data_IF_503603237484
#
_entry.id   IF_503603237484
#
_cell.length_a   1.000
_cell.length_b   1.000
_cell.length_c   1.000
_cell.angle_alpha   90.00
_cell.angle_beta   90.00
_cell.angle_gamma   90.00
#
_symmetry.space_group_name_H-M   'P 1'
#
loop_
_entity.id
_entity.type
_entity.pdbx_description
1 polymer ?
#
# COMPACT_ATOMS: atom_id res chain seq x y z
N UNK A 1 11.43 17.39 43.56
CA UNK A 1 9.91 16.20 44.19
C UNK A 1 10.23 14.93 43.24
N UNK A 2 10.82 13.86 43.48
CA UNK A 2 10.37 12.67 43.12
C UNK A 2 9.54 12.62 42.85
N UNK A 3 9.45 11.47 41.81
CA UNK A 3 8.13 10.82 40.82
C UNK A 3 7.10 9.87 42.43
N UNK A 4 7.58 9.52 43.13
CA UNK A 4 7.52 8.45 44.33
C UNK A 4 6.56 9.64 45.21
N UNK A 5 7.23 11.01 45.39
CA UNK A 5 6.84 11.80 46.31
C UNK A 5 5.50 12.60 46.00
N UNK A 6 5.18 12.86 44.29
CA UNK A 6 4.04 12.83 43.89
C UNK A 6 3.17 11.75 44.12
N UNK A 7 3.03 10.73 43.25
CA UNK A 7 2.56 9.48 43.35
C UNK A 7 1.98 9.13 45.07
N UNK A 8 3.12 9.58 46.17
CA UNK A 8 2.41 9.02 47.39
C UNK A 8 1.60 10.00 47.81
N UNK A 9 1.76 11.85 47.46
CA UNK A 9 0.57 12.58 47.73
C UNK A 9 -0.38 12.65 46.99
N UNK A 10 -0.38 11.62 45.38
CA UNK A 10 -1.62 11.77 44.79
C UNK A 10 -2.67 10.54 45.40
N UNK A 11 -1.91 9.25 45.70
CA UNK A 11 -2.56 8.60 46.39
C UNK A 11 -3.21 8.34 47.62
N UNK A 12 -2.80 9.64 48.60
CA UNK A 12 -3.40 9.83 49.46
C UNK A 12 -4.85 10.80 49.45
N UNK A 13 -4.77 11.96 48.21
CA UNK A 13 -5.53 12.60 47.77
C UNK A 13 -7.22 11.66 47.31
N UNK A 14 -6.77 10.49 46.52
CA UNK A 14 -7.84 10.04 46.13
C UNK A 14 -7.84 8.70 46.99
N UNK A 15 -7.51 8.44 47.73
CA UNK A 15 -8.17 7.00 48.64
C UNK A 15 -9.37 7.72 49.41
N UNK A 16 -10.22 6.33 48.71
CA UNK A 16 -11.52 6.06 49.36
C UNK A 16 -12.81 6.76 48.15
N UNK A 17 -12.16 7.43 47.27
CA UNK A 17 -13.05 8.09 46.02
C UNK A 17 -13.97 7.09 45.87
N UNK A 18 -13.41 5.96 45.42
CA UNK A 18 -14.20 4.71 44.84
C UNK A 18 -14.83 4.47 46.06
N UNK A 19 -14.59 4.01 46.61
CA UNK A 19 -15.54 3.70 48.23
C UNK A 19 -16.64 4.46 48.27
N UNK A 20 -16.51 6.07 48.51
CA UNK A 20 -17.65 6.57 48.65
C UNK A 20 -18.61 6.30 46.85
N UNK A 21 -18.19 6.60 45.97
CA UNK A 21 -18.83 6.26 45.00
C UNK A 21 -19.73 4.96 44.72
N UNK A 22 -19.48 3.92 45.34
CA UNK A 22 -19.89 2.49 45.45
C UNK A 22 -21.00 3.02 46.52
N UNK A 23 -20.57 3.24 47.24
CA UNK A 23 -21.93 3.90 48.74
C UNK A 23 -23.12 4.74 48.28
N UNK A 24 -22.50 5.20 47.26
CA UNK A 24 -23.35 7.00 46.53
C UNK A 24 -24.72 5.88 46.17
N UNK A 25 -26.41 6.16 46.69
CA UNK A 25 -27.09 5.68 45.96
C UNK A 25 -27.78 6.45 45.45
N UNK A 26 -28.54 6.73 44.45
CA UNK A 26 -29.43 8.06 43.94
C UNK A 26 -30.52 7.48 43.59
N UNK A 27 -31.55 7.85 44.76
CA UNK A 27 -32.94 7.37 44.90
C UNK A 27 -33.66 8.37 44.37
N UNK A 28 -33.24 10.26 45.05
CA UNK A 28 -34.32 11.38 45.00
C UNK A 28 -33.09 12.45 44.44
N UNK A 29 -34.09 13.59 44.08
CA UNK A 29 -32.98 14.56 43.56
C UNK A 29 -32.29 15.25 44.66
N UNK A 30 -31.97 15.30 45.48
CA UNK A 30 -31.12 15.50 46.62
C UNK A 30 -29.83 14.57 46.06
N UNK A 31 -30.03 13.22 46.45
CA UNK A 31 -29.24 12.53 45.66
C UNK A 31 -28.09 12.95 44.97
N UNK A 32 -28.89 13.23 43.81
CA UNK A 32 -28.73 13.28 42.14
C UNK A 32 -27.89 14.80 41.79
N UNK A 33 -28.26 15.93 42.94
CA UNK A 33 -27.77 16.84 42.82
C UNK A 33 -26.49 17.00 43.86
N UNK A 34 -26.27 16.03 44.53
CA UNK A 34 -24.86 15.73 45.22
C UNK A 34 -23.87 14.61 44.58
N UNK A 35 -24.67 13.20 43.72
CA UNK A 35 -24.07 12.98 42.69
C UNK A 35 -22.95 13.47 41.67
N UNK A 36 -23.76 14.56 40.98
CA UNK A 36 -23.54 15.61 39.84
C UNK A 36 -22.29 16.45 40.59
N UNK A 37 -22.54 16.50 42.19
CA UNK A 37 -21.27 17.90 42.30
C UNK A 37 -19.73 17.39 42.62
N UNK A 38 -20.01 15.58 43.25
CA UNK A 38 -18.91 15.19 43.37
C UNK A 38 -18.46 14.40 42.34
N UNK A 39 -19.30 13.90 41.63
CA UNK A 39 -18.63 13.74 39.89
C UNK A 39 -18.14 15.15 39.44
N UNK A 40 -18.48 16.28 39.69
CA UNK A 40 -17.51 16.81 39.03
C UNK A 40 -16.26 17.44 40.15
N UNK A 41 -16.27 17.42 41.19
CA UNK A 41 -15.35 17.92 42.31
C UNK A 41 -14.00 16.80 41.71
N UNK A 42 -14.37 15.40 41.65
CA UNK A 42 -14.08 13.93 41.14
C UNK A 42 -12.91 14.34 39.69
N UNK A 43 -13.71 15.09 38.90
CA UNK A 43 -13.59 15.54 37.78
C UNK A 43 -11.88 16.72 37.76
N UNK A 44 -12.60 17.71 38.67
CA UNK A 44 -11.47 18.35 38.79
C UNK A 44 -9.86 17.97 39.62
N UNK A 45 -10.38 17.04 40.56
CA UNK A 45 -8.78 16.40 40.83
C UNK A 45 -7.90 16.12 39.99
N UNK A 46 -9.00 15.00 39.19
CA UNK A 46 -8.52 14.11 38.09
C UNK A 46 -7.35 15.29 36.72
N UNK A 47 -7.94 16.88 36.99
CA UNK A 47 -7.46 17.11 36.17
C UNK A 47 -6.16 18.19 36.74
N UNK A 48 -6.28 17.82 38.19
CA UNK A 48 -4.99 18.67 38.79
C UNK A 48 -3.62 17.44 38.60
N UNK A 49 -4.32 16.36 39.04
CA UNK A 49 -3.37 15.23 39.13
C UNK A 49 -2.55 14.97 37.84
N UNK A 50 -3.12 14.98 36.58
CA UNK A 50 -2.65 15.44 35.47
C UNK A 50 -1.70 16.71 35.27
N UNK A 51 -2.07 17.65 35.43
CA UNK A 51 -1.33 18.59 35.62
C UNK A 51 0.05 18.52 36.13
N UNK A 52 0.08 17.74 37.54
CA UNK A 52 1.25 17.85 37.85
C UNK A 52 1.99 16.71 37.39
N UNK A 53 1.91 15.78 36.61
CA UNK A 53 2.24 14.80 35.73
C UNK A 53 2.69 15.12 34.54
N UNK A 54 1.56 16.00 33.37
CA UNK A 54 2.43 16.74 32.39
C UNK A 54 3.94 16.85 32.37
N UNK A 55 4.17 17.87 33.20
CA UNK A 55 6.04 18.51 33.13
C UNK A 55 7.10 17.38 32.96
N UNK A 56 6.31 15.97 33.75
CA UNK A 56 7.29 14.92 34.11
C UNK A 56 7.27 14.08 32.37
N UNK A 57 6.07 13.92 31.76
CA UNK A 57 5.56 13.15 30.85
C UNK A 57 6.33 14.19 29.42
N UNK A 58 6.24 15.27 29.56
CA UNK A 58 7.09 16.11 28.72
C UNK A 58 7.87 16.51 28.34
N UNK A 59 8.99 16.39 29.58
CA UNK A 59 10.44 16.34 29.92
C UNK A 59 10.85 14.96 29.30
N UNK A 60 9.99 13.65 29.09
CA UNK A 60 10.68 12.46 28.74
C UNK A 60 10.38 12.23 27.14
N UNK A 61 8.73 13.11 26.97
CA UNK A 61 8.93 13.11 25.41
C UNK A 61 9.84 13.72 24.52
N UNK A 62 10.54 14.98 25.39
CA UNK A 62 11.43 15.79 24.75
C UNK A 62 12.99 15.61 24.59
N UNK A 63 13.65 14.18 25.76
CA UNK A 63 14.33 13.56 26.04
C UNK A 63 14.37 12.78 24.71
N UNK A 64 13.20 11.73 24.56
CA UNK A 64 13.07 10.88 23.92
C UNK A 64 13.21 10.81 22.67
N UNK A 65 12.79 12.90 22.10
CA UNK A 65 12.99 13.30 20.72
C UNK A 65 14.34 13.58 20.18
N UNK A 66 15.25 13.53 21.66
CA UNK A 66 16.85 13.97 21.40
C UNK A 66 17.17 13.24 21.34
N UNK A 67 17.01 11.68 21.71
CA UNK A 67 17.68 10.37 21.43
C UNK A 67 17.44 10.07 19.92
N UNK A 68 16.42 10.30 19.41
CA UNK A 68 15.86 9.83 18.64
C UNK A 68 16.74 10.85 17.15
N UNK A 69 16.70 12.01 17.51
CA UNK A 69 17.74 12.87 16.58
C UNK A 69 18.91 12.78 16.73
N UNK A 70 19.92 12.20 17.84
CA UNK A 70 21.13 11.70 17.49
C UNK A 70 21.14 10.20 16.66
N UNK A 71 20.17 9.33 17.19
CA UNK A 71 19.99 8.36 16.38
C UNK A 71 20.21 8.83 14.84
N UNK A 72 18.81 9.32 14.53
CA UNK A 72 18.79 9.84 12.87
C UNK A 72 19.93 10.69 12.60
N UNK A 73 20.47 11.39 12.97
CA UNK A 73 22.11 12.17 12.63
C UNK A 73 23.08 10.85 12.15
N UNK A 74 23.00 9.96 13.46
CA UNK A 74 24.50 8.75 13.28
C UNK A 74 24.09 8.21 12.06
N UNK A 75 22.91 7.41 12.17
CA UNK A 75 22.33 6.32 11.22
C UNK A 75 22.03 7.19 9.67
N UNK A 76 21.69 8.40 9.11
CA UNK A 76 21.71 8.88 8.12
C UNK A 76 22.83 8.98 7.10
N UNK A 77 24.06 9.02 7.39
CA UNK A 77 25.07 8.34 6.70
C UNK A 77 25.28 7.10 5.95
N UNK A 78 24.79 6.35 6.98
CA UNK A 78 24.48 4.92 6.77
C UNK A 78 23.49 4.71 5.62
N UNK A 79 22.37 5.63 6.16
CA UNK A 79 20.78 5.29 5.39
C UNK A 79 21.41 5.84 3.71
N UNK A 80 22.18 7.03 3.68
CA UNK A 80 22.54 7.31 2.55
C UNK A 80 23.35 6.70 1.92
N UNK A 81 24.93 5.87 2.31
CA UNK A 81 25.33 4.99 1.62
C UNK A 81 24.08 3.76 1.14
N UNK A 82 23.73 3.27 2.08
CA UNK A 82 22.93 1.95 1.68
C UNK A 82 22.00 2.60 0.59
N UNK A 83 21.26 3.52 0.32
CA UNK A 83 20.58 3.59 -0.80
C UNK A 83 21.20 4.24 -1.98
N UNK A 84 22.99 4.74 -1.88
CA UNK A 84 23.61 4.58 -3.01
C UNK A 84 24.16 3.53 -3.56
N UNK A 85 24.06 2.73 -2.73
CA UNK A 85 24.84 1.03 -3.03
C UNK A 85 23.94 0.40 -3.91
N UNK A 86 22.60 0.46 -3.17
CA UNK A 86 20.97 -0.07 -3.66
C UNK A 86 20.98 0.26 -5.52
N UNK A 87 21.06 2.19 -5.60
CA UNK A 87 20.90 2.21 -6.94
C UNK A 87 21.81 1.63 -7.59
N UNK A 88 23.12 2.01 -7.36
CA UNK A 88 24.45 1.85 -8.58
C UNK A 88 24.16 -0.32 -8.10
N UNK A 89 23.51 -1.07 -7.47
CA UNK A 89 23.21 -2.55 -7.92
C UNK A 89 22.20 -2.90 -9.15
N UNK A 90 21.43 -2.22 -8.48
CA UNK A 90 20.34 -2.18 -9.53
C UNK A 90 20.68 -1.46 -10.76
N UNK A 91 21.17 -0.59 -10.71
CA UNK A 91 21.96 0.31 -12.14
C UNK A 91 22.66 -0.99 -12.73
N UNK A 92 23.35 -1.63 -12.50
CA UNK A 92 24.33 -2.61 -13.09
C UNK A 92 23.29 -3.64 -13.31
N UNK A 93 22.39 -4.10 -12.68
CA UNK A 93 21.49 -5.54 -13.32
C UNK A 93 21.21 -5.07 -14.04
N UNK A 94 20.19 -3.97 -14.17
CA UNK A 94 18.88 -3.58 -15.17
C UNK A 94 20.39 -3.06 -16.25
N UNK A 95 21.69 -2.91 -16.40
CA UNK A 95 22.54 -3.68 -17.71
C UNK A 95 22.61 -4.72 -17.68
N UNK A 96 23.36 -5.40 -16.90
CA UNK A 96 23.63 -7.19 -17.27
C UNK A 96 22.21 -7.53 -17.98
N UNK A 97 21.12 -7.41 -17.53
CA UNK A 97 19.58 -8.13 -18.43
C UNK A 97 19.59 -7.42 -19.83
N UNK A 98 20.14 -6.10 -19.95
CA UNK A 98 19.94 -5.39 -21.24
C UNK A 98 20.84 -6.24 -22.03
N UNK A 99 21.90 -6.32 -21.69
CA UNK A 99 23.09 -7.03 -22.24
C UNK A 99 22.66 -8.39 -23.02
N UNK A 100 22.31 -9.17 -22.05
CA UNK A 100 21.68 -10.55 -21.85
C UNK A 100 20.56 -10.47 -23.09
N UNK A 101 20.06 -10.00 -23.27
CA UNK A 101 18.55 -9.77 -23.96
C UNK A 101 19.11 -9.34 -25.36
N UNK A 102 19.99 -7.98 -25.53
CA UNK A 102 20.28 -7.69 -26.73
C UNK A 102 21.25 -9.06 -27.61
N UNK A 103 22.06 -9.67 -26.78
CA UNK A 103 22.84 -11.00 -26.73
C UNK A 103 22.11 -12.28 -27.79
N UNK A 104 20.81 -12.64 -26.91
CA UNK A 104 19.82 -13.28 -26.84
C UNK A 104 19.07 -12.96 -28.19
N UNK A 105 18.51 -11.76 -28.37
CA UNK A 105 18.03 -11.17 -29.80
C UNK A 105 19.12 -11.71 -30.94
N UNK A 106 20.46 -11.21 -31.49
CA UNK A 106 21.29 -11.52 -31.92
C UNK A 106 21.54 -12.37 -32.13
N UNK A 107 21.58 -13.89 -31.26
CA UNK A 107 21.76 -15.46 -31.48
C UNK A 107 20.57 -15.77 -31.99
N UNK A 108 19.35 -15.14 -31.69
CA UNK A 108 18.23 -15.94 -32.55
C UNK A 108 18.03 -15.35 -33.69
N UNK A 109 18.48 -13.98 -34.08
CA UNK A 109 18.17 -13.34 -35.38
C UNK A 109 19.79 -14.38 -36.51
N UNK A 110 20.56 -14.49 -35.78
CA UNK A 110 21.54 -15.42 -36.63
C UNK A 110 21.12 -17.35 -36.86
N UNK A 111 20.11 -18.03 -35.96
CA UNK A 111 19.67 -19.10 -36.01
C UNK A 111 18.48 -18.74 -36.93
N UNK A 112 17.62 -17.69 -36.74
CA UNK A 112 16.09 -17.44 -37.60
C UNK A 112 17.14 -17.31 -38.79
N UNK A 113 17.78 -16.94 -39.28
CA UNK A 113 18.92 -16.74 -40.51
C UNK A 113 19.51 -17.43 -41.25
N UNK A 114 19.91 -18.67 -40.46
CA UNK A 114 21.07 -20.09 -41.06
C UNK A 114 19.59 -20.86 -41.19
N UNK A 115 18.45 -20.60 -40.52
CA UNK A 115 17.19 -21.58 -40.55
C UNK A 115 16.80 -21.35 -41.89
N UNK A 116 16.46 -19.83 -42.22
CA UNK A 116 15.92 -19.57 -43.38
C UNK A 116 17.15 -20.08 -44.48
N UNK A 117 18.28 -19.90 -44.44
CA UNK A 117 19.61 -20.05 -45.88
C UNK A 117 19.46 -21.69 -46.04
N UNK A 118 19.46 -22.36 -44.70
CA UNK A 118 19.25 -23.88 -44.87
C UNK A 118 17.89 -24.48 -45.48
N UNK A 119 16.47 -23.61 -45.52
CA UNK A 119 15.58 -23.68 -45.87
C UNK A 119 15.39 -23.33 -47.25
N UNK A 120 15.91 -22.71 -47.88
CA UNK A 120 16.08 -22.29 -48.95
C UNK A 120 17.23 -23.17 -49.88
N UNK A 121 18.68 -23.79 -49.36
CA UNK A 121 19.37 -24.37 -50.11
C UNK A 121 18.77 -25.70 -50.15
N UNK A 122 17.66 -26.13 -49.61
CA UNK A 122 17.17 -27.43 -49.58
C UNK A 122 15.94 -27.10 -50.97
N UNK A 123 15.10 -26.52 -50.66
CA UNK A 123 14.16 -25.70 -51.48
C UNK A 123 14.88 -26.03 -53.13
N UNK A 124 16.06 -25.41 -53.20
CA UNK A 124 16.45 -25.04 -54.02
C UNK A 124 17.67 -26.19 -54.44
N UNK A 125 17.72 -27.26 -54.29
CA UNK A 125 18.37 -28.71 -54.36
C UNK A 125 17.06 -29.37 -55.00
N UNK A 126 16.18 -29.42 -54.49
CA UNK A 126 14.97 -30.34 -54.63
C UNK A 126 14.46 -29.74 -56.74
N UNK A 127 14.23 -28.67 -56.35
CA UNK A 127 14.40 -27.96 -57.85
C UNK A 127 15.13 -28.65 -59.13
N UNK A 128 16.63 -28.01 -58.66
CA UNK A 128 17.33 -28.48 -59.70
C UNK A 128 17.35 -30.91 -59.67
N UNK A 129 16.86 -30.92 -58.61
CA UNK A 129 16.78 -32.20 -58.80
C UNK A 129 15.35 -32.36 -60.18
N UNK A 130 14.71 -31.74 -59.07
CA UNK A 130 13.04 -31.97 -60.44
C UNK A 130 13.42 -31.41 -61.86
N UNK A 131 14.37 -30.43 -62.21
CA UNK A 131 14.62 -30.19 -63.37
C UNK A 131 15.16 -31.35 -64.07
N UNK A 132 16.35 -32.28 -63.00
CA UNK A 132 17.37 -33.18 -63.98
C UNK A 132 16.22 -34.15 -64.25
N UNK A 133 15.00 -34.64 -63.39
CA UNK A 133 14.29 -35.61 -63.46
C UNK A 133 13.26 -35.50 -64.96
N UNK A 134 12.95 -34.56 -64.99
CA UNK A 134 11.98 -33.93 -65.92
C UNK A 134 13.11 -34.14 -67.29
N UNK A 135 14.06 -33.57 -67.82
CA UNK A 135 14.97 -33.92 -68.91
C UNK A 135 15.17 -35.66 -68.86
N UNK A 136 15.25 -36.23 -67.99
CA UNK A 136 15.72 -37.54 -67.64
C UNK A 136 14.16 -38.32 -68.53
N UNK A 137 13.23 -37.65 -68.86
CA UNK A 137 11.90 -38.04 -69.26
C UNK A 137 11.01 -38.82 -68.08
N UNK A 138 10.67 -38.68 -67.03
CA UNK A 138 9.93 -38.79 -65.77
C UNK A 138 9.02 -37.47 -65.17
N UNK A 139 8.18 -37.11 -65.96
CA UNK A 139 7.47 -35.74 -65.38
C UNK A 139 6.50 -36.20 -64.37
N UNK A 140 6.11 -37.74 -64.06
CA UNK A 140 5.47 -37.65 -62.60
C UNK A 140 6.26 -37.32 -61.66
N UNK A 141 7.68 -37.77 -61.48
CA UNK A 141 8.52 -37.96 -60.66
C UNK A 141 8.72 -36.42 -60.50
N UNK A 142 9.46 -35.56 -61.33
CA UNK A 142 9.55 -34.63 -61.75
C UNK A 142 8.54 -33.48 -60.76
N UNK A 143 7.22 -33.31 -60.65
CA UNK A 143 5.98 -32.63 -60.24
C UNK A 143 6.04 -33.29 -58.62
N UNK A 144 6.49 -33.91 -58.61
CA UNK A 144 6.54 -34.55 -56.98
C UNK A 144 7.35 -33.87 -56.27
N UNK A 145 8.65 -34.18 -56.55
CA UNK A 145 10.02 -33.13 -56.27
C UNK A 145 9.45 -31.47 -56.13
N UNK A 146 8.95 -30.87 -57.47
CA UNK A 146 8.79 -29.66 -57.12
C UNK A 146 7.59 -28.75 -55.94
N UNK A 147 6.53 -30.31 -56.17
CA UNK A 147 5.66 -29.87 -55.25
C UNK A 147 6.23 -29.60 -53.48
N UNK A 148 7.03 -30.99 -53.12
CA UNK A 148 7.89 -31.07 -52.03
C UNK A 148 8.84 -29.74 -51.70
N UNK A 149 9.39 -29.04 -52.59
CA UNK A 149 10.13 -28.13 -52.76
C UNK A 149 9.49 -26.77 -52.31
N UNK A 150 7.99 -26.86 -52.93
CA UNK A 150 6.62 -25.87 -52.57
C UNK A 150 6.55 -25.93 -50.81
N UNK A 151 6.01 -26.60 -50.37
CA UNK A 151 5.78 -27.28 -48.82
C UNK A 151 7.00 -26.94 -48.03
N UNK A 152 8.02 -27.19 -48.61
CA UNK A 152 9.16 -27.18 -47.76
C UNK A 152 9.29 -25.44 -47.79
N UNK A 153 9.30 -24.73 -48.23
CA UNK A 153 9.51 -23.57 -48.52
C UNK A 153 8.05 -22.50 -48.03
N UNK A 154 7.10 -23.25 -47.91
CA UNK A 154 5.71 -22.97 -47.35
C UNK A 154 5.53 -23.09 -45.89
N UNK A 155 6.32 -23.95 -44.89
CA UNK A 155 6.54 -24.20 -43.83
C UNK A 155 6.82 -22.93 -42.97
N UNK A 156 6.62 -22.74 -41.52
CA UNK A 156 7.06 -21.27 -41.21
C UNK A 156 8.31 -22.10 -40.52
N UNK A 157 9.29 -20.91 -40.28
CA UNK A 157 10.65 -21.46 -39.61
C UNK A 157 10.44 -20.90 -38.09
N UNK A 158 10.74 -22.56 -37.18
CA UNK A 158 10.15 -22.43 -36.00
C UNK A 158 11.49 -21.99 -34.97
N UNK A 159 11.01 -20.70 -34.67
CA UNK A 159 12.13 -19.70 -33.92
C UNK A 159 12.35 -21.32 -32.46
N UNK A 160 13.96 -21.25 -32.57
CA UNK A 160 14.47 -21.83 -31.44
C UNK A 160 14.66 -20.92 -30.53
N UNK A 161 14.30 -21.02 -29.26
CA UNK A 161 14.51 -20.50 -27.80
C UNK A 161 16.35 -20.40 -27.54
N UNK A 162 16.77 -19.13 -27.64
CA UNK A 162 17.67 -19.24 -27.25
C UNK A 162 17.98 -19.32 -25.56
N UNK A 163 18.60 -20.07 -24.82
CA UNK A 163 18.76 -19.76 -23.45
C UNK A 163 19.99 -19.29 -23.12
N UNK A 164 20.35 -18.21 -22.18
CA UNK A 164 21.85 -17.90 -21.83
C UNK A 164 22.04 -17.78 -20.57
N UNK A 165 23.09 -18.75 -20.30
CA UNK A 165 23.42 -18.97 -18.28
C UNK A 165 23.55 -17.49 -17.87
N UNK A 166 22.90 -17.17 -16.29
CA UNK A 166 23.26 -16.16 -15.63
C UNK A 166 24.45 -15.99 -15.53
N UNK A 167 24.54 -14.40 -15.92
CA UNK A 167 26.14 -13.65 -15.59
C UNK A 167 26.75 -13.39 -14.22
N UNK A 168 25.30 -13.15 -13.27
CA UNK A 168 25.48 -12.64 -12.45
C UNK A 168 25.65 -13.61 -10.82
N UNK A 169 26.55 -13.01 -10.26
CA UNK A 169 26.87 -13.96 -9.14
C UNK A 169 25.70 -14.40 -8.11
N UNK A 170 25.88 -15.38 -7.14
CA UNK A 170 24.49 -15.17 -6.68
C UNK A 170 24.92 -14.04 -5.74
N UNK A 171 24.37 -13.17 -5.43
CA UNK A 171 24.72 -12.48 -3.98
C UNK A 171 23.79 -12.50 -2.47
N UNK A 172 24.55 -12.02 -1.70
CA UNK A 172 23.81 -12.87 -0.03
C UNK A 172 22.34 -12.06 -0.21
N UNK A 173 22.25 -10.78 -0.88
CA UNK A 173 20.99 -10.00 -0.87
C UNK A 173 19.88 -10.35 -0.98
N UNK A 174 18.37 -10.50 -0.89
CA UNK A 174 17.32 -11.88 -1.21
C UNK A 174 17.31 -10.10 -1.95
N UNK A 175 16.85 -10.37 -3.48
CA UNK A 175 15.83 -9.63 -3.90
C UNK A 175 14.52 -9.54 -4.03
N UNK A 176 13.53 -8.95 -3.37
CA UNK A 176 12.13 -8.86 -3.04
C UNK A 176 11.56 -8.32 -4.79
N UNK A 177 10.64 -8.60 -5.22
CA UNK A 177 9.84 -8.38 -6.03
C UNK A 177 8.88 -8.09 -5.35
N UNK A 178 8.63 -6.68 -5.20
CA UNK A 178 6.98 -6.36 -4.93
C UNK A 178 6.22 -6.17 -5.97
N UNK A 179 4.68 -6.52 -6.06
CA UNK A 179 4.23 -6.25 -6.79
C UNK A 179 2.74 -5.34 -6.09
N UNK A 180 2.16 -4.76 -7.07
CA UNK A 180 1.52 -3.54 -6.41
C UNK A 180 0.00 -3.66 -7.46
N UNK A 181 -1.10 -3.78 -7.28
CA UNK A 181 -2.38 -3.51 -7.92
C UNK A 181 -2.75 -2.20 -7.88
N UNK A 182 -3.15 -1.89 -9.42
CA UNK A 182 -3.63 -0.87 -9.56
C UNK A 182 -5.03 -1.04 -10.03
N UNK A 183 -6.12 -0.05 -9.65
CA UNK A 183 -7.49 -0.58 -9.90
C UNK A 183 -8.07 0.47 -10.89
N UNK A 184 -7.78 0.02 -12.19
CA UNK A 184 -8.59 0.31 -13.64
C UNK A 184 -9.55 0.87 -13.73
N UNK A 185 -10.59 0.39 -13.12
CA UNK A 185 -12.09 0.11 -13.24
C UNK A 185 -12.64 -0.27 -11.98
N UNK A 186 -13.19 0.64 -10.70
CA UNK A 186 -13.75 0.60 -9.89
C UNK A 186 -15.20 -0.37 -9.85
N UNK A 187 -16.22 0.12 -11.39
CA UNK A 187 -17.47 -0.06 -10.71
C UNK A 187 -17.08 -1.75 -11.61
N UNK A 188 -16.36 -1.82 -12.45
CA UNK A 188 -16.08 -3.36 -12.60
C UNK A 188 -16.00 -4.35 -11.81
N UNK A 189 -14.90 -3.72 -10.91
CA UNK A 189 -14.44 -4.65 -9.46
C UNK A 189 -15.98 -4.86 -8.64
N UNK A 190 -16.15 -3.47 -8.32
CA UNK A 190 -17.62 -3.79 -7.53
C UNK A 190 -18.37 -5.39 -7.87
N UNK A 191 -18.44 -4.92 -9.38
CA UNK A 191 -19.84 -6.02 -9.62
C UNK A 191 -19.32 -7.07 -9.73
N UNK A 192 -17.61 -7.84 -10.06
CA UNK A 192 -17.23 -8.74 -9.51
C UNK A 192 -16.96 -9.72 -8.13
N UNK A 193 -17.19 -8.46 -7.21
CA UNK A 193 -17.54 -8.75 -6.16
C UNK A 193 -18.49 -9.08 -5.91
N UNK A 194 -19.58 -8.66 -5.98
CA UNK A 194 -21.43 -8.96 -6.02
C UNK A 194 -21.36 -10.33 -6.54
N UNK A 195 -20.76 -10.39 -7.59
CA UNK A 195 -21.31 -11.68 -8.23
C UNK A 195 -20.28 -12.67 -7.85
N UNK A 196 -19.45 -12.94 -6.77
CA UNK A 196 -18.75 -13.67 -5.92
C UNK A 196 -17.61 -14.19 -6.82
N UNK A 197 -16.96 -13.43 -8.20
CA UNK A 197 -15.49 -13.85 -8.78
C UNK A 197 -14.33 -13.40 -8.11
N UNK A 198 -14.70 -12.60 -7.08
CA UNK A 198 -13.65 -11.56 -6.20
C UNK A 198 -14.00 -12.11 -4.92
N UNK A 199 -13.17 -11.99 -3.73
CA UNK A 199 -13.39 -12.00 -2.38
C UNK A 199 -13.68 -10.80 -1.93
N UNK A 200 -14.95 -10.48 -0.98
CA UNK A 200 -15.33 -9.25 -0.32
C UNK A 200 -13.85 -8.38 0.38
N UNK A 201 -12.85 -9.26 0.62
CA UNK A 201 -12.11 -8.62 1.39
C UNK A 201 -11.23 -7.69 0.01
N UNK A 202 -11.16 -7.89 -1.07
CA UNK A 202 -10.34 -7.14 -2.05
C UNK A 202 -11.25 -5.85 -2.14
N UNK A 203 -12.24 -5.65 -2.01
CA UNK A 203 -12.86 -4.00 -2.05
C UNK A 203 -13.36 -4.09 -0.21
N UNK A 204 -12.78 -2.64 0.65
CA UNK A 204 -13.11 -2.45 1.64
C UNK A 204 -14.41 -1.67 1.28
N UNK A 205 -15.60 -2.14 1.37
CA UNK A 205 -17.07 -1.34 1.33
C UNK A 205 -17.25 -0.59 2.90
N UNK A 206 -16.99 -0.04 3.12
CA UNK A 206 -17.76 0.25 4.19
C UNK A 206 -18.88 1.29 4.23
N UNK A 207 -20.11 1.38 4.89
CA UNK A 207 -21.07 2.31 5.18
C UNK A 207 -20.53 3.73 5.75
N UNK A 208 -20.75 4.71 4.98
CA UNK A 208 -20.14 5.98 5.45
C UNK A 208 -21.94 6.73 6.66
N UNK A 209 -21.03 5.92 7.69
CA UNK A 209 -22.34 6.22 8.61
C UNK A 209 -22.63 7.90 9.31
N UNK A 210 -21.66 8.77 8.87
CA UNK A 210 -21.81 9.55 8.95
C UNK A 210 -22.62 10.30 8.06
N UNK A 211 -23.04 10.06 6.85
CA UNK A 211 -23.53 10.02 5.94
C UNK A 211 -24.92 9.61 6.16
N UNK A 212 -25.19 8.37 6.63
CA UNK A 212 -26.15 7.63 7.26
C UNK A 212 -26.68 8.42 8.25
N UNK A 213 -26.31 8.89 9.38
CA UNK A 213 -26.70 9.42 10.55
C UNK A 213 -26.77 10.83 10.21
N UNK A 214 -26.42 11.75 9.32
CA UNK A 214 -26.69 13.26 9.24
C UNK A 214 -28.37 12.46 8.64
N UNK A 215 -28.63 11.84 7.60
CA UNK A 215 -29.72 11.63 6.73
C UNK A 215 -30.60 11.12 7.98
N UNK A 216 -30.31 10.28 8.59
CA UNK A 216 -31.29 10.04 10.29
C UNK A 216 -31.40 10.72 10.94
N UNK A 217 -31.32 11.83 11.30
CA UNK A 217 -31.28 13.24 11.98
C UNK A 217 -32.17 13.84 11.23
N UNK A 218 -32.02 13.72 9.92
CA UNK A 218 -32.91 14.56 9.36
C UNK A 218 -34.36 13.97 8.89
N UNK A 219 -34.56 12.44 8.60
CA UNK A 219 -35.83 12.03 7.94
C UNK A 219 -36.37 11.40 8.96
N UNK A 220 -35.51 10.98 10.26
CA UNK A 220 -35.98 10.16 11.60
C UNK A 220 -36.74 8.59 10.91
N UNK A 221 -38.09 8.79 11.22
CA UNK A 221 -38.53 7.44 10.93
C UNK A 221 -38.75 7.50 9.42
N UNK A 222 -38.91 8.39 8.69
CA UNK A 222 -38.98 8.47 7.05
C UNK A 222 -37.92 7.96 6.28
N UNK A 223 -37.23 7.71 7.06
CA UNK A 223 -35.69 7.50 6.31
C UNK A 223 -35.89 6.02 5.45
N UNK A 224 -35.93 6.44 3.46
CA UNK A 224 -36.15 4.74 3.29
C UNK A 224 -34.98 4.93 2.42
N UNK A 225 -33.71 4.20 2.52
CA UNK A 225 -32.83 3.45 1.85
C UNK A 225 -32.71 2.31 2.80
N UNK A 226 -32.41 1.43 1.37
CA UNK A 226 -32.62 0.18 1.35
C UNK A 226 -31.49 -0.67 1.74
N UNK A 227 -31.62 -1.85 3.12
CA UNK A 227 -30.64 -1.90 4.32
C UNK A 227 -30.17 -0.84 5.28
N UNK A 228 -31.00 0.00 5.25
CA UNK A 228 -30.42 0.88 6.60
C UNK A 228 -32.05 1.06 7.77
N UNK A 229 -32.00 1.30 8.78
CA UNK A 229 -32.89 1.78 10.11
C UNK A 229 -32.41 2.54 10.70
N UNK A 230 -33.49 3.62 10.60
CA UNK A 230 -33.44 4.71 12.28
C UNK A 230 -33.47 4.22 13.53
N UNK A 231 -32.51 4.35 14.14
CA UNK A 231 -32.52 4.01 15.96
C UNK A 231 -32.48 5.06 16.80
N UNK A 232 -33.51 5.31 17.60
CA UNK A 232 -33.46 6.48 18.62
C UNK A 232 -32.07 6.44 19.86
N UNK A 233 -31.41 7.21 19.95
CA UNK A 233 -30.44 7.44 21.17
C UNK A 233 -30.59 8.29 21.98
N UNK A 234 -31.18 8.26 23.53
CA UNK A 234 -30.88 8.95 24.67
C UNK A 234 -29.26 9.03 24.84
N UNK A 235 -29.09 10.29 25.01
CA UNK A 235 -27.88 10.53 25.62
C UNK A 235 -27.92 11.58 26.85
N UNK A 236 -27.66 11.74 27.97
CA UNK A 236 -27.14 12.70 28.62
C UNK A 236 -25.77 13.75 28.05
N UNK A 237 -26.29 14.94 27.68
CA UNK A 237 -25.23 15.43 27.09
C UNK A 237 -24.85 16.35 28.45
N UNK A 238 -23.12 15.86 28.19
CA UNK A 238 -22.21 16.61 29.26
C UNK A 238 -22.31 18.27 28.55
N UNK A 239 -22.72 18.88 30.07
CA UNK A 239 -23.27 20.46 29.61
C UNK A 239 -21.15 20.83 29.32
N UNK A 240 -21.21 21.73 28.38
CA UNK A 240 -20.06 22.74 27.88
C UNK A 240 -19.43 23.01 29.04
N UNK A 241 -18.92 22.42 30.03
CA UNK A 241 -17.80 23.34 30.79
C UNK A 241 -16.62 23.73 29.89
N UNK A 242 -16.69 24.90 29.60
CA UNK A 242 -15.16 25.36 29.14
C UNK A 242 -14.14 24.89 29.53
N UNK A 243 -13.03 23.91 28.64
CA UNK A 243 -11.90 23.53 29.53
C UNK A 243 -11.02 24.79 29.68
N UNK A 244 -10.85 25.52 30.55
CA UNK A 244 -9.41 25.98 30.79
C UNK A 244 -9.00 25.00 30.17
N UNK A 245 -7.81 25.20 29.05
CA UNK A 245 -6.68 25.08 28.33
C UNK A 245 -7.40 24.34 26.95
N UNK A 246 -6.96 25.12 25.96
CA UNK A 246 -6.65 24.79 24.24
C UNK A 246 -5.10 24.19 24.39
N UNK A 247 -4.97 23.38 24.99
CA UNK A 247 -3.54 22.55 24.59
C UNK A 247 -3.46 21.50 23.90
N UNK A 248 -4.70 21.24 23.02
CA UNK A 248 -3.92 20.54 22.08
C UNK A 248 -3.73 21.65 21.05
N UNK A 249 -2.95 22.06 20.53
CA UNK A 249 -2.37 22.45 19.70
C UNK A 249 -2.65 21.47 18.34
N UNK A 250 -3.79 21.49 17.77
CA UNK A 250 -3.85 21.46 16.37
C UNK A 250 -2.70 22.02 15.33
N UNK A 251 -1.65 21.08 15.23
CA UNK A 251 -0.49 21.14 14.24
C UNK A 251 -1.31 20.65 12.57
N UNK A 252 -1.66 21.01 12.40
CA UNK A 252 -2.04 20.82 10.78
C UNK A 252 -3.16 22.18 10.44
N UNK A 253 -2.40 22.68 9.00
CA UNK A 253 -3.31 23.40 8.42
C UNK A 253 -2.43 25.24 7.55
N UNK A 254 -1.90 24.77 7.25
CA UNK A 254 -1.00 25.91 6.01
C UNK A 254 -0.96 27.00 5.83
N UNK A 255 -0.44 27.82 5.68
CA UNK A 255 -0.51 29.69 5.63
C UNK A 255 0.03 28.96 4.28
N UNK A 256 -0.58 29.20 3.24
CA UNK A 256 0.07 29.48 1.78
C UNK A 256 -0.36 30.77 1.57
N UNK A 257 1.05 31.42 1.97
CA UNK A 257 1.36 33.01 1.58
C UNK A 257 1.87 33.18 0.46
N UNK A 258 1.04 33.49 -0.49
CA UNK A 258 1.65 33.95 -1.93
C UNK A 258 2.41 35.34 -2.51
N UNK A 259 3.24 35.05 -2.13
CA UNK A 259 4.07 35.96 -2.49
C UNK A 259 4.19 36.61 -4.22
N UNK A 260 3.51 37.87 -3.76
CA UNK A 260 3.27 38.76 -4.93
C UNK A 260 4.60 39.45 -5.38
N UNK A 261 5.87 38.95 -6.34
CA UNK A 261 6.85 40.05 -6.55
C UNK A 261 6.47 40.83 -8.14
N UNK A 262 6.70 42.00 -7.23
CA UNK A 262 6.23 43.25 -8.27
C UNK A 262 7.87 43.22 -8.99
N UNK A 263 7.77 43.23 -10.09
CA UNK A 263 9.06 43.57 -11.45
C UNK A 263 9.12 44.89 -11.62
N UNK A 264 10.23 45.19 -11.03
CA UNK A 264 11.08 46.32 -11.49
C UNK A 264 12.59 46.05 -12.36
#
# INVERSE_FOLDING_TARGET
MTMELIAQEVRTEISGIVEAAKALQVVDHHALVFADQEFNRIREKKKIILSKLDPIRDGFEQEKKKVIAVIKELTAPCDQATEIYEAKILTYKAWVKKKEEEERNRLQALKDQQAKEAKQKEAEELLRLAETVEKGGDPEQAAALMEEAIKIESKPVQSVHVEIAPTLPKLQSVEKQTYHAEVVDLEALIKAVFEGKVPRAAIKIEANMTYLNNRAKMEEASLNIPGVESKPKDTLAKGRSKPATDIFGSNNGAAKGTAVVPLF
#
